data_IF_627589480343
#
_entry.id   IF_627589480343
#
_cell.length_a   1.000
_cell.length_b   1.000
_cell.length_c   1.000
_cell.angle_alpha   90.00
_cell.angle_beta   90.00
_cell.angle_gamma   90.00
#
_symmetry.space_group_name_H-M   'P 1'
#
loop_
_entity.id
_entity.type
_entity.pdbx_description
1 polymer ?
#
# COMPACT_ATOMS: atom_id res chain seq x y z
N UNK A 1 -0.18 -6.43 22.07
CA UNK A 1 -1.51 -5.14 22.50
C UNK A 1 -2.04 -5.12 21.00
N UNK A 2 -3.08 -5.02 21.02
CA UNK A 2 -4.20 -4.92 19.97
C UNK A 2 -3.95 -3.68 18.96
N UNK A 3 -3.54 -3.97 17.62
CA UNK A 3 -3.76 -2.91 16.69
C UNK A 3 -4.89 -2.08 16.51
N UNK A 4 -4.58 -0.58 16.37
CA UNK A 4 -5.46 -0.13 16.80
C UNK A 4 -6.11 0.26 14.75
N UNK A 5 -7.11 -0.11 14.70
CA UNK A 5 -7.68 0.37 12.88
C UNK A 5 -8.64 1.37 12.82
N UNK A 6 -7.71 2.73 12.28
CA UNK A 6 -8.33 3.94 11.82
C UNK A 6 -8.93 3.66 10.18
N UNK A 7 -10.15 3.94 10.14
CA UNK A 7 -10.75 4.13 8.49
C UNK A 7 -10.59 6.03 8.54
N UNK A 8 -9.66 6.61 7.37
CA UNK A 8 -9.16 7.91 7.54
C UNK A 8 -10.97 9.02 6.04
N UNK A 9 -11.15 7.97 5.46
CA UNK A 9 -12.05 8.17 4.09
C UNK A 9 -10.64 9.11 2.95
N UNK A 10 -11.15 9.55 2.46
CA UNK A 10 -10.04 10.57 1.38
C UNK A 10 -9.39 11.33 2.31
N UNK A 11 -7.86 11.16 2.17
CA UNK A 11 -7.47 12.62 2.80
C UNK A 11 -5.88 12.39 1.79
N UNK A 12 -5.07 14.15 1.76
CA UNK A 12 -4.05 14.75 0.91
C UNK A 12 -3.18 14.07 1.89
N UNK A 13 -2.42 13.36 0.31
CA UNK A 13 -1.22 12.62 0.49
C UNK A 13 -0.09 12.94 1.56
N UNK A 14 0.22 14.47 1.37
CA UNK A 14 1.43 15.39 2.50
C UNK A 14 1.04 15.06 4.04
N UNK A 15 -0.24 15.91 4.12
CA UNK A 15 -0.69 15.57 5.49
C UNK A 15 -0.76 14.18 6.35
N UNK A 16 -1.22 13.19 5.32
CA UNK A 16 -0.93 11.65 5.71
C UNK A 16 0.24 11.43 6.45
N UNK A 17 1.30 11.97 5.10
CA UNK A 17 2.73 11.27 5.40
C UNK A 17 3.30 12.04 6.61
N UNK A 18 3.10 13.21 7.07
CA UNK A 18 3.48 14.60 7.93
C UNK A 18 3.16 13.15 9.25
N UNK A 19 1.51 13.11 9.39
CA UNK A 19 0.94 11.95 10.66
C UNK A 19 1.74 11.01 10.89
N UNK A 20 2.21 10.15 9.67
CA UNK A 20 2.39 8.93 9.75
C UNK A 20 4.08 8.93 10.59
N UNK A 21 4.69 10.19 9.84
CA UNK A 21 6.25 10.74 10.85
C UNK A 21 6.08 10.72 12.31
N UNK A 22 5.19 11.67 12.32
CA UNK A 22 4.97 12.13 13.74
C UNK A 22 4.84 10.95 14.69
N UNK A 23 3.57 10.47 14.40
CA UNK A 23 3.59 9.00 15.13
C UNK A 23 4.33 8.19 15.41
N UNK A 24 5.70 7.89 14.35
CA UNK A 24 6.35 6.98 14.08
C UNK A 24 7.24 7.50 15.28
N UNK A 25 7.74 8.80 15.41
CA UNK A 25 8.38 9.15 15.70
C UNK A 25 8.58 9.41 17.40
N UNK A 26 7.39 10.03 17.64
CA UNK A 26 6.56 10.10 19.12
C UNK A 26 6.24 9.02 19.74
N UNK A 27 6.39 7.64 18.93
CA UNK A 27 5.69 6.58 19.62
C UNK A 27 6.86 5.57 20.99
N UNK A 28 5.90 5.28 21.85
CA UNK A 28 6.67 4.40 22.89
C UNK A 28 6.32 3.40 23.45
N UNK A 29 7.10 2.31 23.97
CA UNK A 29 6.99 1.20 24.38
C UNK A 29 5.55 0.58 25.04
N UNK A 30 4.34 1.71 25.06
CA UNK A 30 3.20 1.52 25.21
C UNK A 30 2.01 1.81 24.46
N UNK A 31 2.75 2.35 23.16
CA UNK A 31 1.96 3.00 21.87
C UNK A 31 1.71 1.72 21.46
N UNK A 32 -0.15 1.67 21.33
CA UNK A 32 -0.14 0.04 19.90
C UNK A 32 -0.09 0.86 18.76
N UNK A 33 0.68 -0.54 18.10
CA UNK A 33 0.40 -0.64 16.54
C UNK A 33 -0.83 -0.23 15.70
N UNK A 34 -0.72 0.59 14.70
CA UNK A 34 -2.23 1.64 14.08
C UNK A 34 -2.10 0.95 12.92
N UNK A 35 -3.25 0.76 12.04
CA UNK A 35 -3.48 -0.01 10.45
C UNK A 35 -4.38 1.78 10.34
N UNK A 36 -3.95 2.31 9.12
CA UNK A 36 -4.56 3.20 8.58
C UNK A 36 -5.56 2.59 7.20
N UNK A 37 -6.57 3.10 6.85
CA UNK A 37 -7.24 2.60 6.17
C UNK A 37 -7.74 4.44 5.03
N UNK A 38 -7.36 3.85 3.66
CA UNK A 38 -8.05 5.60 3.17
C UNK A 38 -7.88 5.56 1.84
N UNK A 39 -8.02 6.55 0.79
CA UNK A 39 -7.78 6.97 -0.47
C UNK A 39 -7.18 8.18 0.03
N UNK A 40 -6.34 8.31 -1.73
CA UNK A 40 -5.50 9.53 -1.84
C UNK A 40 -6.46 10.47 -2.77
N UNK A 41 -6.51 11.55 -3.08
CA UNK A 41 -6.86 12.66 -4.24
C UNK A 41 -5.53 12.11 -4.81
N UNK A 42 -5.80 12.12 -6.46
CA UNK A 42 -4.71 11.64 -7.32
C UNK A 42 -3.31 12.19 -7.02
N UNK A 43 -2.54 11.37 -6.95
CA UNK A 43 -0.99 12.19 -6.78
C UNK A 43 0.20 10.56 -6.87
N UNK A 44 1.10 11.30 -7.47
CA UNK A 44 2.20 10.15 -8.38
C UNK A 44 2.86 10.72 -6.51
N UNK A 45 3.77 9.08 -6.08
CA UNK A 45 4.68 9.54 -5.52
C UNK A 45 5.99 8.80 -6.04
N UNK A 46 7.44 9.27 -5.19
CA UNK A 46 8.50 9.01 -5.69
C UNK A 46 9.26 8.76 -5.14
N UNK A 47 9.44 7.43 -4.68
CA UNK A 47 10.34 6.87 -3.24
C UNK A 47 11.27 7.49 -3.11
N UNK A 48 12.24 6.45 -2.26
CA UNK A 48 14.00 6.72 -2.11
C UNK A 48 15.07 6.21 -3.46
N UNK A 49 14.55 4.86 -3.79
CA UNK A 49 15.19 4.45 -5.27
C UNK A 49 14.67 4.91 -6.02
N UNK A 50 13.37 6.33 -6.33
CA UNK A 50 13.10 6.53 -7.50
C UNK A 50 14.10 7.07 -7.92
N UNK A 51 14.01 7.05 -9.10
CA UNK A 51 14.81 7.77 -10.58
C UNK A 51 13.41 8.99 -11.27
N UNK A 52 13.61 9.78 -11.62
CA UNK A 52 13.43 11.10 -11.71
C UNK A 52 12.77 10.69 -13.33
N UNK A 53 13.16 10.13 -13.67
CA UNK A 53 13.66 9.41 -15.83
C UNK A 53 12.21 8.13 -15.44
N UNK A 54 11.55 7.59 -14.11
CA UNK A 54 10.58 6.99 -14.59
C UNK A 54 9.31 8.04 -14.62
N UNK A 55 9.25 9.28 -14.08
CA UNK A 55 8.09 10.16 -14.35
C UNK A 55 8.31 10.44 -15.86
N UNK A 56 7.39 9.63 -16.88
CA UNK A 56 7.27 10.47 -18.24
C UNK A 56 6.79 11.40 -18.21
N UNK A 57 5.25 11.35 -17.95
CA UNK A 57 4.37 12.81 -18.42
C UNK A 57 3.19 12.87 -16.66
N UNK A 58 4.29 13.70 -16.14
CA UNK A 58 2.69 13.67 -14.89
C UNK A 58 1.54 14.48 -15.30
N UNK A 59 1.48 15.11 -16.26
CA UNK A 59 0.22 16.17 -16.35
C UNK A 59 -0.16 16.92 -15.31
N UNK A 60 -1.33 17.26 -15.02
CA UNK A 60 -1.60 17.84 -13.54
C UNK A 60 -1.05 17.17 -12.11
N UNK A 61 -1.14 15.94 -12.45
CA UNK A 61 -0.90 15.37 -11.00
C UNK A 61 0.18 15.73 -10.35
N UNK A 62 0.32 15.93 -8.92
CA UNK A 62 1.35 16.19 -8.19
C UNK A 62 2.41 15.37 -8.38
N UNK A 63 3.48 15.81 -7.97
CA UNK A 63 4.88 14.83 -7.80
C UNK A 63 5.61 14.62 -6.78
N UNK A 64 5.05 13.88 -5.34
CA UNK A 64 5.69 13.82 -4.23
C UNK A 64 7.06 13.19 -3.92
N UNK A 65 8.11 14.08 -3.56
CA UNK A 65 9.56 13.14 -3.28
C UNK A 65 8.80 12.31 -1.68
N UNK A 66 9.17 11.23 -1.38
CA UNK A 66 8.58 10.21 -0.62
C UNK A 66 9.39 9.17 0.03
N UNK A 67 9.63 9.55 1.20
CA UNK A 67 10.84 8.51 2.43
C UNK A 67 10.17 6.97 1.99
N UNK A 68 9.36 6.66 1.46
CA UNK A 68 9.12 4.94 1.47
C UNK A 68 10.49 4.60 0.49
N UNK A 69 10.37 2.96 0.45
CA UNK A 69 11.11 2.06 0.01
C UNK A 69 10.26 2.00 -1.87
N UNK A 70 11.39 1.94 -2.55
CA UNK A 70 10.99 1.66 -4.10
C UNK A 70 10.85 2.90 -4.67
N UNK A 71 10.10 2.75 -6.12
CA UNK A 71 10.37 3.99 -7.25
C UNK A 71 9.17 4.74 -7.33
N UNK A 72 8.40 5.00 -8.57
CA UNK A 72 7.38 5.82 -8.21
C UNK A 72 6.27 4.86 -8.83
N UNK A 73 5.40 5.47 -8.02
CA UNK A 73 4.17 4.50 -8.05
C UNK A 73 2.93 5.63 -8.03
N UNK A 74 1.80 5.67 -8.22
CA UNK A 74 0.19 6.20 -8.45
C UNK A 74 -1.02 5.80 -7.48
N UNK A 75 -1.32 6.87 -6.94
CA UNK A 75 -2.45 6.84 -5.77
C UNK A 75 -3.66 7.75 -6.30
N UNK A 76 -4.98 7.29 -6.17
CA UNK A 76 -6.24 7.81 -6.75
C UNK A 76 -7.39 7.53 -5.60
N UNK A 77 -8.38 8.15 -5.73
CA UNK A 77 -10.00 7.48 -5.82
C UNK A 77 -10.09 5.91 -6.35
N UNK A 78 -11.21 4.97 -5.68
CA UNK A 78 -10.74 3.62 -5.61
C UNK A 78 -9.53 2.89 -5.55
N UNK A 79 -8.66 3.52 -4.89
CA UNK A 79 -7.62 2.64 -4.53
C UNK A 79 -7.63 2.32 -2.82
N UNK A 80 -7.63 1.39 -1.97
CA UNK A 80 -7.30 0.99 -1.31
C UNK A 80 -6.09 1.17 -0.13
N UNK A 81 -5.64 2.21 -0.05
CA UNK A 81 -4.37 2.13 0.92
C UNK A 81 -4.14 2.33 2.48
N UNK A 82 -3.13 1.50 2.58
CA UNK A 82 -3.12 0.58 4.02
C UNK A 82 -2.22 1.05 5.01
N UNK A 83 -1.86 2.12 5.80
CA UNK A 83 -0.69 1.92 6.54
C UNK A 83 -0.50 1.43 7.41
N UNK A 84 0.55 0.91 7.51
CA UNK A 84 1.20 -0.23 8.94
C UNK A 84 2.23 0.58 9.43
N UNK A 85 1.66 0.95 10.70
CA UNK A 85 2.07 1.65 11.63
C UNK A 85 3.07 0.66 12.79
N UNK A 86 3.71 -0.32 12.50
CA UNK A 86 4.17 -0.83 13.32
C UNK A 86 5.55 -1.13 14.20
N UNK A 87 5.56 -1.18 15.05
CA UNK A 87 6.73 -2.08 16.38
C UNK A 87 7.22 -2.97 15.68
N UNK A 88 7.89 -3.50 15.10
CA UNK A 88 8.48 -4.69 13.83
C UNK A 88 9.40 -5.76 15.34
N UNK A 89 10.43 -4.59 15.87
CA UNK A 89 11.10 -5.30 17.43
C UNK A 89 9.92 -5.63 17.91
N UNK A 90 9.26 -4.86 18.82
CA UNK A 90 7.92 -5.42 20.04
C UNK A 90 7.61 -6.36 19.31
N UNK A 91 7.01 -6.87 17.93
CA UNK A 91 6.51 -7.76 17.19
C UNK A 91 7.07 -9.15 16.97
N UNK A 92 8.58 -9.03 17.13
CA UNK A 92 9.71 -9.95 16.61
C UNK A 92 9.60 -10.43 15.33
N UNK A 93 9.17 -9.12 14.20
CA UNK A 93 9.13 -9.19 12.95
C UNK A 93 10.79 -8.60 12.37
N UNK A 94 11.03 -9.74 11.42
CA UNK A 94 11.56 -8.61 10.45
C UNK A 94 11.00 -8.53 9.13
N UNK A 95 11.58 -7.33 8.48
CA UNK A 95 10.82 -6.41 7.59
C UNK A 95 10.44 -7.39 6.22
N UNK A 96 11.16 -8.58 6.02
CA UNK A 96 10.99 -9.35 4.33
C UNK A 96 9.51 -10.22 5.20
N UNK A 97 9.67 -10.66 6.50
CA UNK A 97 8.69 -11.33 7.13
C UNK A 97 6.97 -10.47 6.91
N UNK A 98 7.94 -8.87 7.65
CA UNK A 98 6.11 -8.60 7.29
C UNK A 98 5.66 -8.46 6.24
N UNK A 99 6.35 -8.38 5.19
CA UNK A 99 6.17 -7.83 3.50
C UNK A 99 5.67 -9.35 3.24
N UNK A 100 6.17 -10.04 3.19
CA UNK A 100 4.91 -11.74 3.16
C UNK A 100 4.35 -11.65 3.71
N UNK A 101 3.88 -11.11 5.27
CA UNK A 101 2.20 -11.48 5.89
C UNK A 101 1.77 -10.51 4.75
N UNK A 102 2.23 -8.92 4.38
CA UNK A 102 1.39 -8.18 4.11
C UNK A 102 0.58 -8.90 2.71
N UNK A 103 1.81 -9.51 1.90
CA UNK A 103 1.04 -10.38 0.33
C UNK A 103 0.33 -11.21 0.71
N UNK A 104 1.04 -12.24 1.98
CA UNK A 104 -0.36 -13.46 1.95
C UNK A 104 -1.57 -13.17 2.26
N UNK A 105 -1.96 -11.39 3.47
CA UNK A 105 -3.39 -11.11 3.62
C UNK A 105 -4.01 -10.46 2.17
N UNK A 106 -2.92 -9.92 1.40
CA UNK A 106 -3.38 -9.42 -0.39
C UNK A 106 -3.76 -10.70 -0.86
N UNK A 107 -3.12 -11.80 -0.92
CA UNK A 107 -3.87 -12.55 -1.26
C UNK A 107 -5.17 -13.78 -1.06
N UNK A 108 -5.24 -13.25 0.39
CA UNK A 108 -6.66 -14.16 1.02
C UNK A 108 -7.83 -13.16 0.78
N UNK A 109 -7.79 -11.70 0.77
CA UNK A 109 -8.82 -10.95 -0.12
C UNK A 109 -9.00 -10.80 -1.54
N UNK A 110 -7.64 -11.05 -2.22
CA UNK A 110 -8.44 -11.78 -3.51
C UNK A 110 -9.08 -12.85 -3.85
N UNK A 111 -8.36 -13.72 -3.16
CA UNK A 111 -9.53 -15.32 -2.86
C UNK A 111 -10.72 -14.67 -2.25
N UNK A 112 -11.25 -14.20 -1.45
CA UNK A 112 -12.71 -13.80 -1.59
C UNK A 112 -13.45 -13.76 -3.04
N UNK A 113 -12.95 -12.96 -3.87
CA UNK A 113 -13.57 -12.60 -5.30
C UNK A 113 -13.22 -13.15 -6.50
N UNK A 114 -12.75 -15.08 -5.72
CA UNK A 114 -12.10 -15.92 -6.54
C UNK A 114 -10.95 -15.68 -7.78
N UNK A 115 -9.96 -14.37 -7.51
CA UNK A 115 -9.44 -13.39 -8.43
C UNK A 115 -7.66 -14.54 -7.81
N UNK A 116 -6.76 -15.24 -8.74
CA UNK A 116 -6.07 -16.16 -8.51
C UNK A 116 -4.84 -14.48 -8.24
N UNK A 117 -4.29 -14.55 -7.22
CA UNK A 117 -2.93 -13.90 -7.32
C UNK A 117 -1.95 -14.77 -6.83
N UNK A 118 -0.49 -13.96 -7.11
CA UNK A 118 0.90 -14.01 -7.06
C UNK A 118 1.53 -13.60 -6.51
N UNK A 119 2.85 -13.55 -5.32
CA UNK A 119 3.93 -13.11 -5.31
C UNK A 119 5.31 -13.14 -6.45
N UNK A 120 6.05 -12.18 -6.23
CA UNK A 120 7.13 -12.98 -7.08
C UNK A 120 8.36 -12.33 -6.25
N UNK A 121 9.46 -13.56 -6.19
CA UNK A 121 10.44 -12.62 -5.23
C UNK A 121 11.58 -11.73 -6.19
N UNK A 122 11.82 -10.65 -5.41
CA UNK A 122 12.11 -9.79 -5.61
C UNK A 122 11.65 -8.33 -6.06
N UNK A 123 10.43 -8.59 -6.26
CA UNK A 123 9.49 -7.73 -6.60
C UNK A 123 8.15 -7.58 -5.96
N UNK A 124 8.48 -6.92 -4.85
CA UNK A 124 7.29 -6.72 -3.62
C UNK A 124 5.71 -6.44 -4.26
N UNK A 125 4.86 -6.91 -3.72
CA UNK A 125 3.33 -6.90 -4.43
C UNK A 125 2.79 -8.08 -4.47
N UNK A 126 1.96 -8.07 -5.36
CA UNK A 126 0.30 -8.87 -5.52
C UNK A 126 0.44 -8.72 -7.01
N UNK A 127 0.45 -10.00 -7.81
CA UNK A 127 -0.06 -10.21 -9.88
C UNK A 127 -0.73 -10.77 -9.74
N UNK A 128 -1.74 -10.39 -11.11
CA UNK A 128 -2.78 -11.24 -11.45
C UNK A 128 -2.31 -11.53 -13.27
N UNK A 129 -1.98 -12.65 -13.35
CA UNK A 129 -2.10 -12.88 -15.17
C UNK A 129 -0.76 -12.27 -15.99
N UNK A 130 0.02 -11.69 -14.92
CA UNK A 130 1.27 -10.76 -14.89
C UNK A 130 1.23 -9.13 -14.30
N UNK A 131 0.15 -8.97 -14.37
CA UNK A 131 -0.27 -7.08 -13.99
C UNK A 131 -0.45 -7.48 -12.83
N UNK A 132 0.66 -6.21 -11.73
CA UNK A 132 0.16 -5.57 -10.73
C UNK A 132 -1.18 -5.24 -10.30
N UNK A 133 -1.51 -5.96 -9.33
CA UNK A 133 -2.80 -5.44 -8.71
C UNK A 133 -2.72 -4.75 -6.92
N UNK A 134 -1.32 -4.90 -6.72
CA UNK A 134 -1.36 -4.41 -5.30
C UNK A 134 0.22 -4.05 -5.27
N UNK A 135 0.68 -2.98 -4.24
CA UNK A 135 2.02 -2.30 -4.57
C UNK A 135 2.38 -2.62 -2.78
N UNK A 136 3.65 -2.89 -2.43
CA UNK A 136 4.09 -2.78 -1.07
C UNK A 136 4.96 -2.31 -1.18
N UNK A 137 5.14 -0.57 -0.14
CA UNK A 137 6.56 -0.21 0.12
C UNK A 137 6.62 0.60 1.31
N UNK A 138 7.04 -0.26 2.18
CA UNK A 138 7.30 0.09 3.79
C UNK A 138 8.58 1.34 4.09
N UNK A 139 8.72 2.14 4.98
CA UNK A 139 9.67 2.71 5.43
C UNK A 139 9.78 2.33 6.98
N UNK A 140 11.15 1.37 7.66
CA UNK A 140 11.50 1.41 8.64
C UNK A 140 12.53 2.66 9.42
N UNK A 141 11.89 3.30 10.42
CA UNK A 141 12.69 4.04 10.77
C UNK A 141 13.13 3.34 12.37
N UNK A 142 13.91 3.83 13.58
CA UNK A 142 14.01 2.99 14.79
C UNK A 142 13.45 1.54 14.99
N UNK A 143 12.99 0.58 14.23
CA UNK A 143 12.30 -0.48 14.29
C UNK A 143 11.02 -0.56 14.08
N UNK A 144 10.40 0.94 13.82
CA UNK A 144 8.82 1.10 13.88
C UNK A 144 8.51 1.30 11.79
N UNK A 145 7.80 0.69 11.96
CA UNK A 145 6.81 1.01 10.37
C UNK A 145 6.50 2.08 9.77
N UNK A 146 5.98 2.41 8.89
CA UNK A 146 4.82 3.20 8.12
C UNK A 146 5.16 3.22 6.52
N UNK A 147 3.90 4.18 6.00
CA UNK A 147 3.55 3.48 4.80
C UNK A 147 2.84 2.42 4.69
N UNK A 148 3.34 1.49 3.65
CA UNK A 148 2.52 -0.09 3.84
C UNK A 148 1.98 -0.17 2.19
N UNK A 149 0.69 -0.84 2.08
CA UNK A 149 0.02 -0.84 0.78
C UNK A 149 -0.44 0.02 -0.02
N UNK A 150 -0.75 -0.40 -1.21
CA UNK A 150 -2.04 0.46 -2.41
C UNK A 150 -2.54 -0.57 -3.12
N UNK A 151 -3.75 -0.90 -2.98
CA UNK A 151 -4.20 -2.15 -3.53
C UNK A 151 -5.37 -1.80 -4.47
N UNK A 152 -5.73 -1.68 -5.59
CA UNK A 152 -6.19 -1.34 -6.63
C UNK A 152 -7.73 -1.86 -6.80
N UNK A 153 -8.41 -1.25 -6.38
CA UNK A 153 -10.05 -2.10 -6.28
C UNK A 153 -10.83 -1.52 -7.80
N UNK A 154 -11.25 -0.07 -7.49
CA UNK A 154 -12.34 0.20 -8.84
C UNK A 154 -11.36 1.93 -8.70
N UNK A 155 -10.40 2.16 -9.10
CA UNK A 155 -9.69 3.04 -9.82
C UNK A 155 -9.83 3.70 -11.37
N UNK A 156 -9.54 4.88 -11.60
CA UNK A 156 -8.42 5.21 -12.82
C UNK A 156 -7.44 4.63 -12.81
N UNK A 157 -7.10 3.68 -13.77
CA UNK A 157 -5.93 3.10 -13.88
C UNK A 157 -4.86 4.33 -15.14
N UNK A 158 -5.52 4.56 -16.05
CA UNK A 158 -4.79 5.63 -16.91
C UNK A 158 -3.41 6.23 -16.59
N UNK A 159 -3.36 6.78 -15.36
CA UNK A 159 -2.49 7.87 -15.25
C UNK A 159 -1.34 7.03 -14.79
N UNK A 160 -1.12 5.38 -14.46
CA UNK A 160 0.14 4.84 -14.46
C UNK A 160 0.74 4.59 -15.98
N UNK A 161 -0.13 5.02 -17.22
CA UNK A 161 0.72 5.08 -18.31
C UNK A 161 1.53 6.39 -18.53
N UNK A 162 1.76 7.42 -17.12
CA UNK A 162 2.55 8.57 -17.18
C UNK A 162 3.59 8.00 -16.68
N UNK A 163 4.03 7.36 -15.88
CA UNK A 163 4.99 6.59 -15.22
C UNK A 163 5.38 5.21 -15.56
N UNK A 164 6.79 4.51 -14.96
CA UNK A 164 7.40 3.89 -15.48
C UNK A 164 7.28 2.86 -13.93
N UNK A 165 6.11 2.02 -13.10
CA UNK A 165 5.59 1.88 -12.12
C UNK A 165 6.81 0.61 -11.87
N UNK A 166 7.54 0.84 -10.35
CA UNK A 166 8.93 -0.10 -9.93
C UNK A 166 9.81 -0.01 -10.80
N UNK A 167 9.73 0.80 -11.66
CA UNK A 167 11.07 0.79 -12.94
C UNK A 167 11.33 -0.20 -14.02
N UNK A 168 9.95 -0.23 -14.11
CA UNK A 168 9.64 -1.71 -15.00
C UNK A 168 8.65 -0.54 -16.70
N UNK A 169 9.52 -0.52 -17.63
CA UNK A 169 8.80 0.30 -18.76
C UNK A 169 7.49 -0.38 -19.41
N UNK A 170 7.09 -1.60 -18.60
CA UNK A 170 5.91 -2.67 -19.35
C UNK A 170 5.25 -3.35 -18.23
N UNK A 171 5.24 -3.23 -17.00
CA UNK A 171 4.23 -3.17 -16.33
C UNK A 171 3.19 -2.82 -15.85
N UNK A 172 2.28 -3.87 -17.00
CA UNK A 172 0.93 -3.17 -16.77
C UNK A 172 0.07 -3.11 -15.19
N UNK A 173 -0.87 -2.38 -14.85
CA UNK A 173 -1.63 -2.64 -13.59
C UNK A 173 -3.04 -3.52 -14.04
N UNK A 174 -3.57 -3.80 -12.67
CA UNK A 174 -4.91 -4.41 -12.48
C UNK A 174 -5.25 -3.77 -11.64
N UNK A 175 -6.88 -4.11 -11.42
CA UNK A 175 -7.79 -4.08 -10.25
C UNK A 175 -8.85 -5.12 -9.82
N UNK A 176 -9.21 -4.90 -8.59
CA UNK A 176 -10.37 -6.29 -8.67
C UNK A 176 -11.54 -5.70 -9.34
N UNK A 177 -12.40 -4.47 -9.84
CA UNK A 177 -13.15 -4.51 -10.53
C UNK A 177 -13.25 -4.64 -12.17
N UNK A 178 -12.12 -5.10 -12.58
CA UNK A 178 -11.56 -5.68 -13.86
C UNK A 178 -12.10 -7.40 -14.04
N UNK A 179 -12.51 -7.61 -12.49
CA UNK A 179 -12.49 -9.53 -12.55
C UNK A 179 -14.04 -9.66 -11.69
N UNK A 180 -14.55 -8.37 -11.26
CA UNK A 180 -15.65 -8.64 -9.96
C UNK A 180 -16.35 -6.97 -10.05
N UNK A 181 -17.47 -6.24 -10.96
CA UNK A 181 -17.62 -4.95 -11.34
C UNK A 181 -18.53 -4.42 -10.30
N UNK A 182 -18.59 -5.32 -9.19
CA UNK A 182 -19.52 -4.44 -7.74
C UNK A 182 -18.75 -4.51 -6.53
N UNK A 183 -17.03 -5.21 -7.08
CA UNK A 183 -15.93 -4.18 -5.87
C UNK A 183 -16.04 -3.02 -5.85
N UNK A 184 -16.07 -2.43 -4.45
CA UNK A 184 -15.97 -1.27 -3.64
C UNK A 184 -15.21 -1.27 -2.90
N UNK A 185 -14.31 -0.30 -2.07
CA UNK A 185 -13.76 -0.20 -1.48
C UNK A 185 -14.15 -0.20 0.32
N UNK A 186 -14.78 0.06 0.33
CA UNK A 186 -16.25 -0.23 1.77
C UNK A 186 -15.45 -1.97 2.23
N UNK A 187 -15.86 -2.55 1.14
CA UNK A 187 -16.15 -4.07 1.16
C UNK A 187 -14.98 -4.83 1.26
N UNK A 188 -14.28 -3.91 0.49
CA UNK A 188 -12.62 -4.30 0.24
C UNK A 188 -11.68 -3.78 1.43
N UNK A 189 -12.06 -2.78 2.30
CA UNK A 189 -11.53 -2.32 3.18
C UNK A 189 -11.73 -2.99 4.46
N UNK A 190 -12.99 -3.95 4.88
CA UNK A 190 -13.53 -4.57 5.61
C UNK A 190 -12.57 -5.76 5.55
N UNK A 191 -12.63 -6.58 4.24
CA UNK A 191 -11.74 -7.99 4.27
C UNK A 191 -10.50 -7.81 4.42
N UNK A 192 -9.85 -6.74 3.95
CA UNK A 192 -8.59 -6.08 4.26
C UNK A 192 -8.20 -6.30 5.68
N UNK A 193 -9.11 -5.59 6.36
CA UNK A 193 -8.95 -5.62 8.00
C UNK A 193 -9.07 -6.57 8.52
N UNK A 194 -10.43 -7.46 8.11
CA UNK A 194 -10.41 -9.04 8.82
C UNK A 194 -9.22 -9.92 8.80
N UNK A 195 -8.68 -9.96 7.42
CA UNK A 195 -7.53 -10.43 7.29
C UNK A 195 -6.16 -10.07 7.89
N UNK A 196 -6.01 -8.99 8.34
CA UNK A 196 -5.09 -7.63 8.98
C UNK A 196 -4.95 -8.59 10.49
N UNK A 197 -6.35 -8.08 10.75
CA UNK A 197 -6.22 -8.79 12.42
C UNK A 197 -6.65 -10.18 12.71
N UNK A 198 -6.90 -11.32 11.70
CA UNK A 198 -6.26 -12.81 11.87
C UNK A 198 -4.93 -13.19 11.53
N UNK A 199 -4.30 -11.72 10.89
CA UNK A 199 -2.73 -12.69 11.03
C UNK A 199 -1.89 -11.86 12.29
N UNK A 200 -2.08 -10.88 12.74
CA UNK A 200 -1.78 -9.95 13.75
C UNK A 200 -1.42 -10.05 15.16
N UNK A 201 -3.06 -10.30 15.51
CA UNK A 201 -3.82 -10.09 16.68
C UNK A 201 -4.45 -11.83 17.40
N UNK A 202 -2.93 -12.51 17.05
CA UNK A 202 -2.64 -13.69 17.56
C UNK A 202 -2.26 -13.31 19.43
#
# INVERSE_FOLDING_TARGET
MMTTIRNLGIQPYQAVWEQMKNFTSSRNETTCDELWLLEHPPVYTQGQAGKAEHVLNPNEIPVVQSDRGGQVTYHGPGQLVAYVLMDIRRNHLGIRTLVSYLEQILLAVLETYHIKGAVRCGAPGVYVDDKKIASIGLRVKNGCTYHGIALNVAMDLSPFAGINPCGFAKLEMTQISDYMATANIADVSKLFTDAFISRFNH
#
